data_IF_153810298993
#
_entry.id   IF_153810298993
#
_cell.length_a   1.000
_cell.length_b   1.000
_cell.length_c   1.000
_cell.angle_alpha   90.00
_cell.angle_beta   90.00
_cell.angle_gamma   90.00
#
_symmetry.space_group_name_H-M   'P 1'
#
loop_
_entity.id
_entity.type
_entity.pdbx_description
1 polymer ?
#
# COMPACT_ATOMS: atom_id res chain seq x y z
N UNK A 1 9.34 19.89 0.50
CA UNK A 1 9.95 19.24 1.06
C UNK A 1 9.75 17.96 1.07
N UNK A 2 9.66 16.76 0.59
CA UNK A 2 9.57 15.72 0.47
C UNK A 2 9.43 14.42 1.99
N UNK A 3 8.05 13.77 1.77
CA UNK A 3 8.05 12.95 3.30
C UNK A 3 8.36 11.66 2.79
N UNK A 4 8.90 10.58 3.46
CA UNK A 4 9.45 9.48 3.22
C UNK A 4 9.19 8.56 4.55
N UNK A 5 8.42 7.66 4.88
CA UNK A 5 8.19 6.84 5.83
C UNK A 5 8.28 5.75 5.84
N UNK A 6 9.07 4.91 6.47
CA UNK A 6 9.45 3.85 6.80
C UNK A 6 9.34 2.86 7.99
N UNK A 7 9.23 1.59 7.59
CA UNK A 7 8.25 0.96 8.55
C UNK A 7 9.27 -0.42 8.77
N UNK A 8 9.40 -0.94 10.03
CA UNK A 8 10.55 -2.04 10.11
C UNK A 8 9.10 -3.25 10.33
N UNK A 9 9.21 -4.48 9.43
CA UNK A 9 7.72 -5.25 9.26
C UNK A 9 8.80 -6.92 10.11
N UNK A 10 6.75 -7.36 9.91
CA UNK A 10 7.18 -8.87 10.51
C UNK A 10 5.79 -9.25 10.03
N UNK A 11 6.07 -10.76 9.63
CA UNK A 11 4.73 -11.14 8.99
C UNK A 11 3.22 -11.21 9.43
N UNK A 12 3.10 -11.29 10.84
CA UNK A 12 2.09 -10.96 11.47
C UNK A 12 1.75 -9.68 11.76
N UNK A 13 2.02 -8.81 11.26
CA UNK A 13 1.99 -7.32 11.53
C UNK A 13 1.90 -6.53 10.07
N UNK A 14 1.69 -7.53 8.43
CA UNK A 14 2.56 -6.47 7.22
C UNK A 14 1.35 -5.54 7.03
N UNK A 15 -0.34 -6.02 7.12
CA UNK A 15 -1.08 -5.45 7.03
C UNK A 15 -1.43 -4.12 8.02
N UNK A 16 -1.26 -4.29 8.78
CA UNK A 16 -1.11 -2.91 9.52
C UNK A 16 0.15 -2.21 9.64
N UNK A 17 1.34 -2.42 8.97
CA UNK A 17 2.29 -1.72 8.80
C UNK A 17 2.43 -1.40 7.12
N UNK A 18 1.28 -1.40 6.32
CA UNK A 18 0.51 -1.08 5.54
C UNK A 18 0.00 0.61 5.79
N UNK A 19 -1.01 0.32 6.55
CA UNK A 19 -1.53 1.68 7.41
C UNK A 19 -0.97 2.23 7.87
N UNK A 20 0.06 1.75 8.64
CA UNK A 20 0.83 3.03 9.30
C UNK A 20 1.99 3.69 8.65
N UNK A 21 2.62 2.82 7.46
CA UNK A 21 3.57 3.99 6.36
C UNK A 21 2.66 4.64 5.56
N UNK A 22 1.26 4.85 5.44
CA UNK A 22 0.52 5.10 4.71
C UNK A 22 -0.18 6.63 5.53
N UNK A 23 -0.08 6.52 6.36
CA UNK A 23 -0.43 7.48 7.75
C UNK A 23 0.57 8.01 7.85
N UNK A 24 2.05 7.75 8.26
CA UNK A 24 3.38 8.26 8.50
C UNK A 24 3.55 8.95 7.21
N UNK A 25 2.99 9.05 5.73
CA UNK A 25 3.27 9.56 4.84
C UNK A 25 2.20 10.68 4.22
N UNK A 26 0.71 10.68 5.32
CA UNK A 26 -0.12 11.59 5.22
C UNK A 26 -0.93 11.77 3.43
N UNK A 27 -1.06 10.24 3.47
CA UNK A 27 -2.10 10.28 1.78
C UNK A 27 -3.15 10.75 2.22
N UNK A 28 -3.73 10.90 2.81
CA UNK A 28 -5.08 11.85 2.98
C UNK A 28 -5.09 12.98 2.37
N UNK A 29 -3.89 13.19 2.58
CA UNK A 29 -3.43 14.92 2.28
C UNK A 29 -3.33 14.61 0.50
N UNK A 30 -2.80 13.67 -0.05
CA UNK A 30 -2.31 13.50 -1.15
C UNK A 30 -3.34 12.54 -2.32
N UNK A 31 -4.10 12.16 -1.82
CA UNK A 31 -5.38 11.11 -1.91
C UNK A 31 -6.40 11.09 -1.33
N UNK A 32 -7.21 12.61 -1.59
CA UNK A 32 -8.53 12.33 -1.20
C UNK A 32 -8.95 11.89 -1.88
N UNK A 33 -10.07 11.34 -0.70
CA UNK A 33 -11.43 10.50 -0.63
C UNK A 33 -12.37 10.54 -1.77
N UNK A 34 -12.63 12.11 -1.69
CA UNK A 34 -13.74 12.56 -2.83
C UNK A 34 -13.12 12.00 -4.71
N UNK A 35 -11.93 11.99 -4.81
CA UNK A 35 -11.62 11.77 -5.93
C UNK A 35 -11.09 9.93 -6.33
N UNK A 36 -12.18 9.96 -7.12
CA UNK A 36 -11.98 8.31 -8.07
C UNK A 36 -10.57 7.94 -8.40
N UNK A 37 -10.32 7.54 -7.26
CA UNK A 37 -9.01 6.72 -7.33
C UNK A 37 -8.69 5.51 -7.48
N UNK A 38 -8.01 5.22 -8.81
CA UNK A 38 -7.78 3.57 -9.88
C UNK A 38 -6.52 3.44 -8.78
N UNK A 39 -6.50 1.81 -7.96
CA UNK A 39 -5.00 1.15 -7.78
C UNK A 39 -4.44 0.36 -9.02
N UNK A 40 -3.68 0.30 -9.79
CA UNK A 40 -2.83 -0.47 -10.58
C UNK A 40 -2.17 -1.45 -10.23
N UNK A 41 -2.46 -2.77 -10.19
CA UNK A 41 -1.34 -3.63 -9.70
C UNK A 41 -0.41 -3.73 -10.94
N UNK A 42 1.22 -4.18 -10.37
CA UNK A 42 1.79 -4.82 -11.31
C UNK A 42 1.92 -6.32 -11.46
N UNK A 43 1.58 -7.00 -12.40
CA UNK A 43 1.45 -7.96 -12.70
C UNK A 43 2.54 -8.72 -13.89
N UNK A 44 2.56 -10.12 -13.83
CA UNK A 44 2.88 -10.81 -14.61
C UNK A 44 2.67 -12.01 -15.17
N UNK A 45 2.57 -12.21 -16.72
CA UNK A 45 1.13 -12.95 -17.01
C UNK A 45 1.81 -14.42 -16.96
N UNK A 46 3.28 -15.15 -16.73
CA UNK A 46 3.85 -15.97 -17.04
C UNK A 46 4.54 -16.60 -15.66
N UNK A 47 4.55 -15.56 -14.81
CA UNK A 47 5.51 -16.03 -13.56
C UNK A 47 5.92 -15.45 -12.71
N UNK A 48 4.97 -15.19 -10.96
CA UNK A 48 4.73 -14.81 -10.26
C UNK A 48 6.72 -14.14 -9.73
N UNK A 49 6.95 -12.66 -9.94
CA UNK A 49 8.38 -12.02 -9.63
C UNK A 49 8.23 -11.62 -8.24
N UNK A 50 9.09 -12.02 -6.83
CA UNK A 50 9.21 -11.05 -5.45
C UNK A 50 9.17 -9.98 -6.09
N UNK A 51 8.94 -8.52 -5.51
CA UNK A 51 9.56 -7.73 -5.55
C UNK A 51 9.08 -6.65 -6.44
N UNK A 52 8.68 -7.63 -7.75
CA UNK A 52 8.41 -7.16 -9.20
C UNK A 52 6.56 -6.86 -9.26
N UNK A 53 6.14 -8.05 -8.67
CA UNK A 53 4.49 -7.95 -8.73
C UNK A 53 3.86 -7.76 -7.69
N UNK A 54 2.68 -7.17 -7.60
CA UNK A 54 2.05 -6.39 -6.71
C UNK A 54 1.98 -7.41 -5.37
N UNK A 55 1.94 -7.95 -4.02
CA UNK A 55 2.20 -8.61 -3.40
C UNK A 55 0.53 -8.86 -2.73
N UNK A 56 0.21 -9.66 -3.03
CA UNK A 56 -1.68 -9.87 -2.55
C UNK A 56 -1.63 -9.08 -1.08
N UNK A 57 -0.93 -9.27 -0.06
CA UNK A 57 -1.23 -8.36 1.02
C UNK A 57 -0.64 -6.96 1.06
N UNK A 58 0.20 -6.58 0.32
CA UNK A 58 0.48 -5.31 0.13
C UNK A 58 -1.09 -4.57 -0.51
N UNK A 59 -1.94 -5.26 -1.52
CA UNK A 59 -3.44 -5.17 -2.29
C UNK A 59 -4.51 -5.00 -0.82
N UNK A 60 -4.70 -6.02 -0.50
CA UNK A 60 -4.90 -5.80 1.02
C UNK A 60 -4.80 -5.06 2.20
N UNK A 61 -3.74 -4.64 2.28
CA UNK A 61 -3.01 -4.03 3.58
C UNK A 61 -3.83 -2.19 2.97
N UNK A 62 -3.19 -1.97 1.38
CA UNK A 62 -3.71 -0.41 1.03
C UNK A 62 -5.47 -0.78 1.04
N UNK A 63 -6.02 -1.52 0.35
CA UNK A 63 -7.39 -1.39 0.38
C UNK A 63 -8.07 -1.32 1.39
N UNK A 64 -7.55 -2.32 2.51
CA UNK A 64 -8.81 -2.22 3.99
C UNK A 64 -8.68 -0.67 4.67
N UNK A 65 -7.12 0.03 4.26
CA UNK A 65 -6.67 1.22 5.08
C UNK A 65 -7.40 2.74 4.39
N UNK A 66 -7.66 2.00 2.94
CA UNK A 66 -8.76 2.99 2.10
C UNK A 66 -10.29 3.34 1.92
N UNK A 67 -10.38 1.66 2.72
CA UNK A 67 -12.02 1.87 2.97
C UNK A 67 -12.93 1.61 4.03
N UNK A 68 -11.90 1.99 5.01
CA UNK A 68 -12.39 2.08 6.27
C UNK A 68 -12.57 3.98 6.45
#
# INVERSE_FOLDING_TARGET
MSIVAVVKTKPENVLEDYRKVMELADYKKFLPQKNETILKLNLSWSLYYPACSTQPWQLDGILKTMTE
#
